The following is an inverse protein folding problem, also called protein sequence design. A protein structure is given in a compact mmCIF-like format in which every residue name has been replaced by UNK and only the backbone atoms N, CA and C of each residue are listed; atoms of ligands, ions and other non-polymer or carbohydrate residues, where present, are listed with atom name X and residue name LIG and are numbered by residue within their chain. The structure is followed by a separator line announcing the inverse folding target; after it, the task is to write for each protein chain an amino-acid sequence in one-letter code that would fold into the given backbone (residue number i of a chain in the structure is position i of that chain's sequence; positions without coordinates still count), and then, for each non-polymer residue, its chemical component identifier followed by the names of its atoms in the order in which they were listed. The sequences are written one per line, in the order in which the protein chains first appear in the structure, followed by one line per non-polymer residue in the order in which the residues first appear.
data_IF_783479041303
#
_entry.id   IF_783479041303
#
_cell.length_a   1.000
_cell.length_b   1.000
_cell.length_c   1.000
_cell.angle_alpha   90.00
_cell.angle_beta   90.00
_cell.angle_gamma   90.00
#
_symmetry.space_group_name_H-M   'P 1'
#
loop_
_entity.id
_entity.type
_entity.pdbx_description
1 polymer ?
#
# COMPACT_ATOMS: atom_id res chain seq x y z
N UNK A 1 -9.46 -27.15 7.66
CA UNK A 1 -10.44 -25.84 7.65
C UNK A 1 -9.69 -24.88 6.94
N UNK A 2 -9.83 -24.35 5.66
CA UNK A 2 -8.90 -23.22 5.47
C UNK A 2 -10.34 -21.86 5.76
N UNK A 3 -9.59 -21.10 6.86
CA UNK A 3 -10.37 -19.67 6.52
C UNK A 3 -10.06 -19.18 5.14
N UNK A 4 -10.67 -19.01 3.94
CA UNK A 4 -11.00 -18.05 3.34
C UNK A 4 -10.93 -16.60 3.93
N UNK A 5 -9.73 -16.36 4.14
CA UNK A 5 -9.07 -15.04 4.61
C UNK A 5 -9.86 -13.97 3.64
N UNK A 6 -10.76 -13.28 4.12
CA UNK A 6 -11.61 -12.73 3.26
C UNK A 6 -10.49 -11.00 2.90
N UNK A 7 -9.50 -10.97 2.02
CA UNK A 7 -8.51 -9.94 1.45
C UNK A 7 -9.40 -8.99 1.72
N UNK A 8 -9.16 -7.63 1.98
CA UNK A 8 -10.09 -6.06 1.29
C UNK A 8 -9.37 -6.29 -0.39
N UNK A 9 -11.10 -5.83 -0.50
CA UNK A 9 -10.88 -5.58 -1.71
C UNK A 9 -9.63 -4.66 -2.82
N UNK A 10 -9.63 -3.70 -2.02
CA UNK A 10 -8.44 -2.83 -2.51
C UNK A 10 -6.77 -3.16 -2.38
N UNK A 11 -6.78 -4.59 -1.27
CA UNK A 11 -5.67 -4.59 -1.22
C UNK A 11 -4.30 -5.40 -2.45
N UNK A 12 -3.59 -4.59 -2.86
CA UNK A 12 -2.71 -4.77 -4.02
C UNK A 12 -2.04 -6.02 -3.45
N UNK A 13 -1.67 -6.57 -5.08
CA UNK A 13 -0.92 -8.14 -5.24
C UNK A 13 0.23 -8.16 -5.09
N UNK A 14 1.14 -7.28 -4.59
CA UNK A 14 2.36 -7.33 -3.69
C UNK A 14 2.49 -7.91 -2.51
N UNK A 15 1.37 -6.99 -1.59
CA UNK A 15 0.85 -7.02 -0.01
C UNK A 15 0.02 -8.69 -0.20
N UNK A 16 -0.60 -9.17 -1.34
CA UNK A 16 -1.11 -10.32 -1.26
C UNK A 16 -0.39 -11.64 -1.22
N UNK A 17 0.63 -11.32 -2.23
CA UNK A 17 1.83 -12.27 -2.19
C UNK A 17 2.60 -12.41 -1.12
N UNK A 18 3.10 -11.37 -0.61
CA UNK A 18 4.11 -11.25 0.70
C UNK A 18 3.43 -11.79 2.29
N UNK A 19 2.14 -11.44 1.96
CA UNK A 19 1.26 -11.97 3.09
C UNK A 19 0.78 -13.33 3.04
N UNK A 20 0.36 -14.21 1.82
CA UNK A 20 0.83 -15.48 1.30
C UNK A 20 1.67 -16.59 1.71
N UNK A 21 2.45 -15.73 1.40
CA UNK A 21 4.40 -16.40 1.90
C UNK A 21 4.08 -16.48 3.35
N UNK A 22 4.07 -15.08 4.08
CA UNK A 22 4.46 -15.40 5.75
C UNK A 22 2.95 -16.41 6.18
N UNK A 23 1.68 -16.33 5.78
CA UNK A 23 0.80 -17.34 6.16
C UNK A 23 1.23 -18.89 6.06
N UNK A 24 2.35 -18.87 4.88
CA UNK A 24 2.42 -20.73 4.95
C UNK A 24 4.18 -20.58 5.53
N UNK A 25 4.49 -19.80 6.29
CA UNK A 25 5.93 -19.71 6.63
C UNK A 25 7.10 -20.50 5.90
N UNK A 26 6.96 -19.30 4.58
CA UNK A 26 7.34 -19.71 3.20
C UNK A 26 8.31 -18.47 3.53
N UNK A 27 9.67 -18.78 3.12
CA UNK A 27 10.22 -17.52 2.51
C UNK A 27 10.10 -16.90 1.16
N UNK A 28 10.05 -16.07 0.70
CA UNK A 28 9.59 -15.34 -0.49
C UNK A 28 10.69 -16.39 -1.75
N UNK A 29 11.77 -16.68 -1.70
CA UNK A 29 12.72 -17.98 -2.47
C UNK A 29 11.88 -19.33 -2.23
N UNK A 30 11.34 -19.99 -0.96
CA UNK A 30 10.67 -20.84 -1.76
C UNK A 30 9.49 -20.96 -1.75
N UNK A 31 8.58 -19.82 -1.14
CA UNK A 31 7.27 -19.40 -2.02
C UNK A 31 7.29 -19.17 -3.30
N UNK A 32 8.17 -18.63 -4.11
CA UNK A 32 8.36 -19.09 -5.21
C UNK A 32 8.11 -20.26 -6.19
N UNK A 33 9.20 -20.61 -5.40
CA UNK A 33 9.08 -22.22 -6.16
C UNK A 33 7.93 -23.23 -6.04
N UNK A 34 7.22 -23.08 -4.89
CA UNK A 34 6.33 -23.79 -4.79
C UNK A 34 4.97 -23.31 -5.60
N UNK A 35 4.88 -22.00 -6.30
CA UNK A 35 3.92 -21.92 -7.39
C UNK A 35 4.15 -21.74 -8.84
N UNK A 36 5.54 -22.25 -8.77
CA UNK A 36 6.22 -22.06 -9.90
C UNK A 36 7.09 -21.28 -10.87
N UNK A 37 6.99 -20.55 -9.88
CA UNK A 37 7.17 -18.72 -10.66
C UNK A 37 8.70 -18.42 -10.37
N UNK A 38 9.57 -17.81 -10.96
CA UNK A 38 11.21 -17.76 -10.62
C UNK A 38 11.27 -17.12 -9.30
N UNK A 39 12.41 -17.10 -8.55
CA UNK A 39 12.15 -16.52 -7.12
C UNK A 39 12.64 -14.84 -7.61
N UNK A 40 13.49 -14.64 -8.75
CA UNK A 40 13.52 -12.97 -9.08
C UNK A 40 12.54 -12.49 -9.56
N UNK A 41 11.29 -13.37 -10.23
CA UNK A 41 9.99 -13.20 -11.05
C UNK A 41 8.96 -12.53 -10.03
N UNK A 42 9.19 -13.21 -8.39
CA UNK A 42 7.98 -12.74 -7.83
C UNK A 42 9.07 -11.85 -7.09
N UNK A 43 9.94 -11.87 -6.72
CA UNK A 43 10.64 -10.29 -6.57
C UNK A 43 10.22 -9.22 -6.96
N UNK A 44 10.26 -9.13 -8.34
CA UNK A 44 9.78 -8.18 -9.08
C UNK A 44 8.22 -8.20 -9.31
N UNK A 45 7.54 -8.91 -8.64
CA UNK A 45 5.56 -8.95 -8.68
C UNK A 45 5.95 -7.85 -7.33
N UNK A 46 6.80 -8.15 -6.68
CA UNK A 46 6.48 -7.38 -5.09
C UNK A 46 6.22 -6.47 -5.07
N UNK A 47 7.84 -6.06 -5.71
CA UNK A 47 8.32 -4.70 -6.28
C UNK A 47 7.69 -3.75 -7.10
N UNK A 48 6.59 -4.09 -7.62
CA UNK A 48 5.42 -3.47 -8.15
C UNK A 48 6.51 -3.45 -10.03
N UNK A 49 7.76 -3.95 -10.12
CA UNK A 49 8.41 -4.10 -11.61
C UNK A 49 7.95 -4.43 -12.66
N UNK A 50 7.15 -5.36 -12.58
CA UNK A 50 6.45 -6.39 -13.36
C UNK A 50 5.19 -5.79 -13.88
N UNK A 51 5.42 -4.97 -15.31
CA UNK A 51 4.31 -4.33 -15.91
C UNK A 51 3.61 -5.38 -16.63
N UNK A 52 4.32 -6.50 -17.43
CA UNK A 52 3.21 -7.12 -18.65
C UNK A 52 3.89 -8.89 -18.04
N UNK A 53 3.02 -9.32 -17.54
CA UNK A 53 3.95 -10.37 -16.62
C UNK A 53 3.42 -11.70 -17.73
N UNK A 54 3.72 -12.96 -17.75
CA UNK A 54 3.03 -13.99 -18.71
C UNK A 54 1.77 -14.47 -18.22
N UNK A 55 0.91 -14.61 -19.16
CA UNK A 55 -0.34 -15.30 -19.04
C UNK A 55 -0.42 -16.34 -17.90
N UNK A 56 0.75 -18.02 -18.64
CA UNK A 56 0.47 -18.37 -17.16
C UNK A 56 1.34 -18.12 -16.37
N UNK A 57 1.94 -17.44 -15.52
CA UNK A 57 1.88 -16.81 -14.53
C UNK A 57 0.98 -16.16 -13.28
N UNK A 58 -0.27 -15.83 -14.48
CA UNK A 58 -0.92 -14.81 -14.04
C UNK A 58 -1.72 -16.01 -13.27
N UNK A 59 -1.78 -16.88 -13.81
CA UNK A 59 -3.10 -18.17 -13.93
C UNK A 59 -2.60 -18.70 -12.67
N UNK A 60 -0.84 -19.14 -12.46
CA UNK A 60 -0.34 -19.86 -11.43
C UNK A 60 -0.45 -18.80 -10.28
N UNK A 61 -0.32 -17.83 -10.14
CA UNK A 61 -1.01 -16.62 -9.31
C UNK A 61 -2.68 -16.62 -8.81
N UNK A 62 -2.98 -16.54 -9.50
CA UNK A 62 -4.80 -17.08 -9.56
C UNK A 62 -5.29 -18.26 -9.20
N UNK A 63 -4.55 -19.31 -9.48
CA UNK A 63 -4.75 -20.70 -8.73
C UNK A 63 -4.10 -20.67 -7.38
N UNK A 64 -3.49 -20.11 -7.08
CA UNK A 64 -2.63 -20.20 -5.36
C UNK A 64 -3.21 -18.90 -4.88
N UNK A 65 -3.85 -18.13 -4.98
CA UNK A 65 -4.52 -17.15 -4.46
C UNK A 65 -5.94 -17.52 -4.41
N UNK A 66 -6.46 -18.72 -5.23
CA UNK A 66 -7.83 -18.88 -5.42
C UNK A 66 -8.61 -17.90 -5.37
N UNK A 67 -8.47 -16.98 -6.12
CA UNK A 67 -8.98 -15.61 -7.07
C UNK A 67 -9.11 -15.81 -8.34
N UNK A 68 -9.58 -15.18 -9.57
CA UNK A 68 -10.01 -14.98 -11.18
C UNK A 68 -8.40 -15.02 -11.19
N UNK A 69 -8.38 -14.76 -12.68
CA UNK A 69 -6.87 -13.85 -13.00
C UNK A 69 -7.00 -12.89 -13.46
N UNK A 70 -8.29 -12.07 -13.72
CA UNK A 70 -8.79 -10.75 -14.15
C UNK A 70 -8.58 -10.31 -12.87
N UNK A 71 -9.40 -10.43 -11.49
CA UNK A 71 -8.72 -10.09 -10.36
C UNK A 71 -7.47 -9.80 -9.77
N UNK A 72 -6.43 -11.04 -10.39
CA UNK A 72 -4.79 -10.81 -10.41
C UNK A 72 -4.39 -9.43 -11.28
N UNK A 73 -5.18 -8.97 -11.72
CA UNK A 73 -4.27 -7.85 -13.12
C UNK A 73 -5.03 -6.77 -12.20
N UNK A 74 -6.30 -6.53 -11.75
CA UNK A 74 -6.97 -5.34 -10.99
C UNK A 74 -5.99 -4.86 -10.09
N UNK A 75 -5.59 -5.99 -9.56
CA UNK A 75 -4.88 -5.79 -7.65
C UNK A 75 -3.04 -5.61 -8.57
N UNK A 76 -3.08 -6.05 -9.55
CA UNK A 76 -1.30 -5.48 -10.04
C UNK A 76 -1.46 -4.17 -10.40
N UNK A 77 -2.21 -3.34 -10.86
CA UNK A 77 -2.65 -1.89 -10.56
C UNK A 77 -2.97 -1.33 -9.32
N UNK A 78 -2.53 -1.63 -8.78
CA UNK A 78 -3.00 -0.81 -7.11
C UNK A 78 -1.75 -1.05 -6.82
N UNK A 79 -1.50 -0.02 -6.20
CA UNK A 79 -0.38 0.76 -5.50
C UNK A 79 0.11 0.29 -3.82
N UNK A 80 0.96 -0.15 -3.25
CA UNK A 80 0.83 -0.26 -1.74
C UNK A 80 0.97 1.24 -1.29
N UNK A 81 0.15 1.38 -0.03
CA UNK A 81 0.09 2.63 0.66
C UNK A 81 1.32 3.31 1.41
N UNK A 82 1.43 4.51 1.01
CA UNK A 82 2.90 4.89 2.12
C UNK A 82 2.71 4.69 3.88
N UNK A 83 3.69 4.24 4.08
CA UNK A 83 3.76 3.22 5.35
C UNK A 83 5.13 4.18 5.91
N UNK A 84 4.85 4.07 7.53
CA UNK A 84 6.30 4.82 7.99
C UNK A 84 7.37 3.72 7.60
N UNK A 85 8.74 4.51 8.02
CA UNK A 85 9.79 3.56 7.74
C UNK A 85 9.83 2.35 9.01
N UNK A 86 10.10 1.09 8.36
CA UNK A 86 10.37 0.18 9.04
C UNK A 86 10.63 -0.02 10.68
N UNK A 87 11.98 0.61 9.69
CA UNK A 87 13.10 0.65 11.54
C UNK A 87 12.62 1.34 12.72
N UNK A 88 11.80 2.43 12.20
CA UNK A 88 11.35 3.53 13.24
C UNK A 88 10.15 2.73 14.03
N UNK A 89 9.38 2.40 12.94
CA UNK A 89 8.37 1.76 13.35
C UNK A 89 8.77 0.19 14.47
N UNK A 90 9.51 -0.38 14.06
CA UNK A 90 9.99 -1.60 14.92
C UNK A 90 10.85 -1.38 16.17
N UNK A 91 11.35 -0.21 15.93
CA UNK A 91 11.54 0.86 17.33
C UNK A 91 10.78 1.10 18.43
N UNK A 92 9.88 1.98 17.75
CA UNK A 92 8.62 1.78 18.54
C UNK A 92 7.84 0.55 19.19
N UNK A 93 7.82 -0.23 18.65
CA UNK A 93 7.12 -2.10 18.84
C UNK A 93 8.40 -2.70 19.91
N UNK A 94 9.57 -2.46 19.86
CA UNK A 94 10.20 -3.06 20.80
C UNK A 94 10.28 -2.32 22.68
N UNK A 95 10.05 -0.92 21.83
CA UNK A 95 10.24 -0.19 22.89
C UNK A 95 9.77 -0.34 24.67
N UNK A 96 10.82 -0.21 25.54
CA UNK A 96 10.13 -0.98 26.91
C UNK A 96 9.41 -2.11 27.25
N UNK A 97 9.14 -2.90 26.34
CA UNK A 97 9.11 -4.72 25.99
C UNK A 97 9.86 -5.59 25.47
N UNK A 98 10.40 -5.49 24.87
CA UNK A 98 11.80 -6.02 24.30
C UNK A 98 13.16 -5.43 24.58
N UNK A 99 14.15 -6.49 24.80
CA UNK A 99 15.56 -6.27 24.35
C UNK A 99 16.40 -6.78 23.14
N UNK A 100 16.99 -6.09 22.69
CA UNK A 100 16.83 -7.24 21.31
C UNK A 100 17.49 -8.19 21.42
N UNK A 101 18.20 -8.99 22.87
CA UNK A 101 18.74 -10.24 23.07
C UNK A 101 17.58 -11.50 23.45
N UNK A 102 16.51 -10.55 23.86
CA UNK A 102 14.94 -11.51 24.23
C UNK A 102 14.10 -11.39 22.64
N UNK A 103 14.10 -10.37 21.44
CA UNK A 103 13.29 -10.56 20.72
C UNK A 103 14.10 -11.66 19.57
N UNK A 104 15.77 -11.61 19.71
CA UNK A 104 16.35 -12.36 18.72
C UNK A 104 16.02 -14.13 19.71
N UNK A 105 15.84 -14.26 20.80
CA UNK A 105 15.05 -15.20 21.31
C UNK A 105 14.24 -15.95 21.33
N UNK A 106 12.95 -14.80 21.03
CA UNK A 106 11.92 -15.39 20.63
C UNK A 106 11.17 -15.47 19.13
N UNK A 107 11.88 -14.76 18.44
CA UNK A 107 11.89 -14.68 16.78
C UNK A 107 12.23 -15.25 16.47
N UNK A 108 13.45 -16.17 17.15
CA UNK A 108 14.41 -17.01 16.59
C UNK A 108 15.02 -16.41 15.10
N UNK A 109 15.19 -14.86 15.09
CA UNK A 109 15.57 -14.36 14.13
C UNK A 109 17.63 -14.07 14.82
N UNK A 110 18.27 -14.31 13.55
CA UNK A 110 19.48 -13.92 14.21
C UNK A 110 20.04 -12.31 14.47
N UNK A 111 20.81 -12.13 15.74
CA UNK A 111 21.11 -11.20 16.16
C UNK A 111 22.10 -10.18 14.82
N UNK A 112 22.54 -10.74 14.04
CA UNK A 112 22.91 -10.19 13.12
C UNK A 112 22.11 -8.84 12.18
N UNK A 113 21.01 -10.31 12.14
CA UNK A 113 19.82 -9.37 11.17
C UNK A 113 19.12 -8.61 11.58
N UNK A 114 18.14 -8.77 12.68
CA UNK A 114 17.96 -7.56 14.20
C UNK A 114 18.55 -6.48 13.84
N UNK A 115 19.78 -6.38 14.28
CA UNK A 115 20.31 -4.91 14.03
C UNK A 115 20.24 -4.85 12.75
N UNK A 116 20.36 -5.27 11.61
CA UNK A 116 20.30 -4.38 10.56
C UNK A 116 19.18 -4.16 10.19
N UNK A 117 17.63 -4.72 10.68
CA UNK A 117 16.46 -3.98 10.89
C UNK A 117 16.47 -2.98 11.82
N UNK A 118 16.48 -2.79 12.63
CA UNK A 118 16.90 -1.95 13.66
C UNK A 118 17.50 -0.39 12.82
N UNK A 119 18.44 -0.72 12.02
CA UNK A 119 19.47 0.18 11.52
C UNK A 119 19.05 0.97 9.93
N UNK A 120 17.86 -0.13 9.67
CA UNK A 120 17.39 0.25 8.37
C UNK A 120 18.37 -0.12 7.78
N UNK A 121 18.40 -1.32 7.46
CA UNK A 121 19.83 -1.37 6.27
C UNK A 121 19.16 -2.98 5.27
N UNK A 122 18.68 -3.92 6.22
CA UNK A 122 17.67 -4.84 5.11
C UNK A 122 16.23 -4.66 6.09
N UNK A 123 15.47 -5.42 5.34
CA UNK A 123 14.10 -5.51 5.94
C UNK A 123 13.94 -7.10 5.76
N UNK A 124 13.42 -7.65 6.73
CA UNK A 124 12.80 -9.33 6.71
C UNK A 124 12.07 -9.62 5.77
N UNK A 125 12.27 -11.02 5.76
CA UNK A 125 11.62 -12.07 4.49
C UNK A 125 10.43 -12.11 5.10
N UNK A 126 9.30 -12.80 4.36
CA UNK A 126 8.24 -13.28 4.42
C UNK A 126 8.29 -14.37 6.13
N UNK A 127 9.22 -15.25 5.94
CA UNK A 127 9.08 -16.03 7.37
C UNK A 127 9.45 -15.50 8.27
N UNK A 128 10.26 -14.56 7.83
CA UNK A 128 10.99 -13.71 9.28
C UNK A 128 10.34 -12.77 9.91
N UNK A 129 9.22 -12.19 9.31
CA UNK A 129 8.43 -11.24 9.08
C UNK A 129 7.07 -11.78 10.06
N UNK A 130 6.90 -13.01 9.60
CA UNK A 130 5.43 -13.67 10.45
C UNK A 130 6.14 -13.95 11.62
N UNK A 131 7.42 -14.52 12.12
CA UNK A 131 7.97 -14.81 13.31
C UNK A 131 7.68 -13.36 14.55
N UNK A 132 7.86 -12.06 13.77
CA UNK A 132 8.23 -10.65 14.21
C UNK A 132 6.75 -10.74 14.21
N UNK A 133 5.70 -10.46 13.46
CA UNK A 133 3.94 -10.13 13.72
C UNK A 133 3.91 -10.92 15.04
N UNK A 134 3.87 -12.50 15.03
CA UNK A 134 3.53 -13.56 16.40
C UNK A 134 4.09 -13.30 17.17
N UNK A 135 5.41 -12.36 17.42
CA UNK A 135 5.66 -12.35 18.88
C UNK A 135 5.59 -10.64 19.03
N UNK A 136 5.44 -10.10 18.22
CA UNK A 136 5.08 -8.83 18.55
C UNK A 136 3.77 -8.39 18.90
N UNK A 137 2.50 -9.61 18.63
CA UNK A 137 1.28 -9.97 19.05
C UNK A 137 0.86 -8.55 17.73
N UNK A 138 0.90 -8.47 16.64
CA UNK A 138 0.79 -7.64 15.82
C UNK A 138 -0.24 -8.32 14.49
N UNK A 139 -1.10 -7.89 13.50
CA UNK A 139 -1.60 -8.48 12.62
C UNK A 139 -0.63 -8.43 11.53
N UNK A 140 -0.95 -10.03 11.02
CA UNK A 140 0.43 -10.06 9.89
C UNK A 140 0.33 -9.25 8.77
N UNK A 141 -1.08 -9.21 8.71
CA UNK A 141 -1.46 -8.34 7.31
C UNK A 141 -0.98 -6.93 7.03
N UNK A 142 -1.32 -5.93 8.40
CA UNK A 142 -0.71 -4.94 8.37
C UNK A 142 0.84 -4.78 8.09
N UNK A 143 1.73 -6.61 8.86
CA UNK A 143 3.18 -5.96 8.89
C UNK A 143 3.68 -6.39 7.60
N UNK A 144 2.82 -7.14 6.59
CA UNK A 144 2.81 -7.64 5.54
C UNK A 144 3.00 -6.17 4.35
N UNK A 145 2.24 -4.77 4.98
CA UNK A 145 1.82 -3.77 4.11
C UNK A 145 2.87 -2.94 4.43
N UNK A 146 3.05 -3.07 5.28
CA UNK A 146 4.20 -1.94 6.22
C UNK A 146 5.73 -2.40 5.27
N UNK A 147 5.75 -4.02 4.96
CA UNK A 147 7.45 -4.22 4.81
C UNK A 147 7.41 -4.02 3.14
N UNK A 148 6.22 -4.55 2.64
CA UNK A 148 6.42 -4.28 1.00
C UNK A 148 6.22 -2.18 0.72
N UNK A 149 5.62 -1.99 1.34
CA UNK A 149 5.61 -0.24 0.99
C UNK A 149 6.85 0.38 1.40
N UNK A 150 7.80 -0.23 2.30
CA UNK A 150 9.26 0.03 2.72
C UNK A 150 10.09 -0.38 1.35
N UNK A 151 10.14 -1.80 0.38
CA UNK A 151 10.55 -2.58 -0.27
C UNK A 151 10.41 -1.61 -1.59
N UNK A 152 9.21 -1.45 -1.92
CA UNK A 152 8.45 -0.01 -2.84
C UNK A 152 9.03 0.82 -2.74
N UNK A 153 9.22 1.46 -1.66
CA UNK A 153 10.07 2.80 -1.93
C UNK A 153 11.57 2.78 -1.90
N UNK A 154 11.92 2.18 -1.07
CA UNK A 154 13.58 1.55 -1.56
C UNK A 154 13.75 1.22 -2.86
N UNK A 155 13.10 0.71 -3.86
CA UNK A 155 13.25 0.10 -5.07
C UNK A 155 13.08 1.28 -6.14
N UNK A 156 12.37 2.53 -5.64
CA UNK A 156 11.35 3.86 -6.58
C UNK A 156 10.38 3.28 -7.03
N UNK A 157 9.70 2.53 -6.52
CA UNK A 157 7.93 2.62 -6.64
C UNK A 157 7.23 3.61 -6.55
N UNK A 158 6.09 3.00 -6.89
CA UNK A 158 5.09 3.94 -6.41
C UNK A 158 4.08 3.83 -5.37
N UNK A 159 4.01 4.64 -4.18
CA UNK A 159 3.17 4.14 -3.42
C UNK A 159 1.95 5.22 -4.00
N UNK A 160 0.55 4.64 -3.49
CA UNK A 160 -0.87 5.24 -2.85
C UNK A 160 -0.41 6.48 -1.27
N UNK A 161 -1.32 7.75 -2.05
CA UNK A 161 -0.90 8.48 -0.57
C UNK A 161 -2.12 7.80 0.13
N UNK A 162 -1.94 7.69 1.69
CA UNK A 162 -2.77 6.91 2.63
C UNK A 162 -4.09 7.95 2.31
N UNK A 163 -4.85 6.89 2.19
CA UNK A 163 -6.33 7.29 2.33
C UNK A 163 -6.95 8.26 3.23
N UNK A 164 -7.12 9.70 3.54
CA UNK A 164 -7.26 10.32 5.08
C UNK A 164 -8.54 9.57 6.01
N UNK A 165 -8.27 9.70 7.60
CA UNK A 165 -8.85 8.67 8.09
C UNK A 165 -10.39 9.56 7.65
N UNK A 166 -11.67 9.08 7.29
CA UNK A 166 -12.73 9.24 6.96
C UNK A 166 -13.10 10.18 8.39
N UNK A 167 -13.32 11.30 7.90
CA UNK A 167 -13.97 12.07 9.49
C UNK A 167 -14.95 12.12 9.78
N UNK A 168 -15.35 11.55 11.06
CA UNK A 168 -16.32 11.30 11.39
C UNK A 168 -17.44 11.80 10.74
N UNK A 169 -18.20 11.52 10.00
CA UNK A 169 -19.47 12.13 9.41
C UNK A 169 -20.33 13.21 10.57
N UNK A 170 -20.57 14.01 10.63
CA UNK A 170 -21.22 14.56 11.37
C UNK A 170 -22.35 14.00 11.85
N UNK A 171 -22.65 13.95 12.88
CA UNK A 171 -23.96 13.05 13.68
C UNK A 171 -25.15 13.93 12.92
N UNK A 172 -26.62 13.55 12.35
CA UNK A 172 -27.62 14.53 11.97
C UNK A 172 -28.00 15.31 12.98
N UNK A 173 -27.92 16.13 13.04
CA UNK A 173 -28.51 17.36 13.80
C UNK A 173 -30.05 17.26 13.59
N UNK A 174 -30.42 16.57 14.62
CA UNK A 174 -32.27 16.14 14.65
C UNK A 174 -32.81 17.38 14.70
N UNK A 175 -32.98 18.24 13.72
CA UNK A 175 -34.44 19.24 13.39
C UNK A 175 -35.50 19.38 14.21
N UNK A 176 -35.67 19.88 15.62
CA UNK A 176 -37.26 19.84 16.02
C UNK A 176 -37.88 19.97 15.03
N UNK A 177 -39.20 19.73 14.96
CA UNK A 177 -40.41 19.91 14.24
C UNK A 177 -41.01 21.16 14.64
N UNK A 178 -41.37 21.92 13.89
CA UNK A 178 -42.48 22.91 13.82
C UNK A 178 -43.40 22.54 12.90
N UNK A 179 -44.14 23.05 13.64
CA UNK A 179 -45.60 23.11 13.48
C UNK A 179 -45.99 24.03 12.34
N UNK A 180 -46.33 23.71 10.88
CA UNK A 180 -47.71 24.32 10.06
C UNK A 180 -47.71 25.62 9.96
N UNK A 181 -48.15 25.68 8.83
CA UNK A 181 -47.95 27.03 7.91
C UNK A 181 -48.36 27.99 7.87
N UNK A 182 -47.89 28.98 7.64
CA UNK A 182 -48.71 30.62 7.11
C UNK A 182 -48.03 31.05 6.08
N UNK A 183 -48.98 31.23 5.10
CA UNK A 183 -48.61 31.60 3.55
C UNK A 183 -47.89 32.97 3.81
N UNK A 184 -47.64 33.07 2.38
CA UNK A 184 -47.35 35.05 1.88
C UNK A 184 -46.82 34.46 0.94
N UNK A 185 -46.96 34.77 -0.68
CA UNK A 185 -47.16 35.02 -1.92
C UNK A 185 -45.45 35.37 -2.42
N UNK A 186 -44.95 34.65 -3.71
CA UNK A 186 -43.69 35.16 -4.45
C UNK A 186 -43.53 36.40 -4.78
N UNK A 187 -42.50 37.26 -4.42
CA UNK A 187 -42.51 38.38 -5.79
C UNK A 187 -40.88 38.39 -6.37
N UNK A 188 -40.84 38.41 -7.28
CA UNK A 188 -39.68 38.46 -8.22
C UNK A 188 -38.95 40.02 -8.21
N UNK A 189 -38.16 40.31 -8.03
CA UNK A 189 -37.45 41.06 -8.67
C UNK A 189 -35.74 40.87 -9.44
N UNK A 190 -35.60 41.76 -10.25
CA UNK A 190 -34.75 41.42 -11.35
C UNK A 190 -33.40 42.21 -11.42
N UNK A 191 -32.54 41.80 -12.00
CA UNK A 191 -31.98 43.13 -12.98
C UNK A 191 -30.42 43.72 -11.97
N UNK A 192 -29.09 43.40 -12.37
CA UNK A 192 -27.97 44.19 -13.24
C UNK A 192 -26.89 43.84 -13.10
N UNK A 193 -26.68 43.23 -14.21
CA UNK A 193 -25.24 43.95 -15.43
C UNK A 193 -24.35 43.94 -14.93
N UNK A 194 -23.05 43.40 -15.02
CA UNK A 194 -22.11 43.16 -16.30
C UNK A 194 -20.92 43.91 -16.00
N UNK A 195 -19.59 43.27 -17.17
CA UNK A 195 -19.11 42.70 -17.68
C UNK A 195 -17.53 42.42 -17.52
N UNK A 196 -17.11 40.86 -18.04
CA UNK A 196 -15.59 41.10 -18.08
C UNK A 196 -15.21 40.18 -19.07
N UNK A 197 -15.39 40.60 -20.24
CA UNK A 197 -14.83 39.32 -21.11
C UNK A 197 -13.32 39.83 -21.52
N UNK A 198 -12.26 39.09 -22.39
CA UNK A 198 -11.24 39.34 -22.82
C UNK A 198 -9.78 37.78 -22.42
N UNK A 199 -9.98 37.16 -22.79
CA UNK A 199 -9.37 36.32 -23.70
C UNK A 199 -7.74 36.23 -24.15
N UNK A 200 -7.19 34.78 -23.97
CA UNK A 200 -5.87 34.80 -24.52
C UNK A 200 -4.52 35.05 -24.69
N UNK A 201 -4.05 33.71 -24.19
CA UNK A 201 -2.72 33.23 -24.58
C UNK A 201 -1.21 33.75 -24.96
N UNK A 202 -0.19 33.09 -24.27
CA UNK A 202 0.70 32.83 -25.05
C UNK A 202 1.42 31.87 -24.04
N UNK A 203 1.17 30.72 -24.75
CA UNK A 203 2.08 29.69 -24.68
C UNK A 203 3.92 29.92 -25.52
N UNK A 204 4.70 29.37 -24.97
CA UNK A 204 5.96 29.50 -25.85
C UNK A 204 7.36 30.25 -24.73
N UNK A 205 7.87 29.19 -24.06
CA UNK A 205 9.42 29.08 -23.96
C UNK A 205 9.88 28.50 -23.09
N UNK A 206 9.86 27.19 -23.72
CA UNK A 206 10.86 26.07 -22.73
C UNK A 206 11.32 24.97 -23.16
N UNK A 207 11.10 25.19 -24.71
CA UNK A 207 12.19 24.25 -25.81
C UNK A 207 13.49 24.93 -25.88
N UNK A 208 13.79 25.81 -25.86
CA UNK A 208 15.19 26.58 -26.19
C UNK A 208 15.95 26.23 -25.36
N UNK A 209 15.90 25.75 -23.90
CA UNK A 209 16.87 25.45 -22.68
C UNK A 209 17.31 24.42 -22.96
N UNK A 210 16.33 23.17 -23.32
CA UNK A 210 16.30 22.07 -23.20
C UNK A 210 18.39 21.42 -24.13
N UNK A 211 18.05 22.38 -25.71
CA UNK A 211 18.96 22.19 -26.55
C UNK A 211 20.84 22.97 -26.14
N UNK A 212 20.70 23.26 -25.40
CA UNK A 212 21.42 24.05 -24.73
C UNK A 212 22.73 23.26 -23.57
N UNK A 213 21.55 22.19 -23.69
CA UNK A 213 22.72 21.40 -22.44
C UNK A 213 23.16 20.20 -22.95
N UNK A 214 23.34 19.96 -24.31
CA UNK A 214 23.47 19.06 -25.25
C UNK A 214 24.60 19.10 -25.68
N UNK A 215 25.40 20.29 -25.94
CA UNK A 215 26.78 20.78 -26.63
C UNK A 215 27.38 21.32 -25.96
N UNK A 216 27.68 20.46 -24.71
CA UNK A 216 29.19 20.96 -23.46
C UNK A 216 29.93 19.28 -23.61
#
# INVERSE_FOLDING_TARGET
MSASASYPEKLPLSVLLFHAAMTREESISEFAEVIGVGPISLRQFILGKTQRPRQKTIDMIAEMLSISADEVRRRMDLLPEAAPKFNEWLESQIEGRFSRAKLTRETKISDGALRNYLSGQTLPDSDQALRLAQTLEIDSLQLASLIVSNQVAESGGGLAEPEPPAEPEPAPISLPAALAPIAVAPVSAEALIAPAVGTAASASSDEDHVLSLWRR
#
